data_IF_166788337445
#
_entry.id   IF_166788337445
#
_cell.length_a   1.000
_cell.length_b   1.000
_cell.length_c   1.000
_cell.angle_alpha   90.00
_cell.angle_beta   90.00
_cell.angle_gamma   90.00
#
_symmetry.space_group_name_H-M   'P 1'
#
loop_
_entity.id
_entity.type
_entity.pdbx_description
1 polymer ?
#
# COMPACT_ATOMS: atom_id res chain seq x y z
N UNK A 1 -8.09 -22.81 7.06
CA UNK A 1 -7.49 -21.76 6.99
C UNK A 1 -7.81 -20.40 6.21
N UNK A 2 -8.63 -19.26 6.44
CA UNK A 2 -8.59 -17.91 5.51
C UNK A 2 -7.49 -17.27 5.45
N UNK A 3 -6.67 -17.36 4.31
CA UNK A 3 -5.85 -16.10 4.24
C UNK A 3 -6.64 -14.80 4.22
N UNK A 4 -6.25 -13.68 5.07
CA UNK A 4 -6.58 -12.92 5.46
C UNK A 4 -5.41 -11.45 5.47
N UNK A 5 -5.56 -10.86 4.04
CA UNK A 5 -4.39 -10.10 3.73
C UNK A 5 -5.06 -8.56 3.41
N UNK A 6 -4.75 -7.40 3.74
CA UNK A 6 -4.67 -6.68 3.35
C UNK A 6 -4.21 -5.73 2.88
N UNK A 7 -4.07 -5.14 1.41
CA UNK A 7 -2.88 -4.33 0.13
C UNK A 7 -4.05 -3.39 0.23
N UNK A 8 -2.51 -1.99 0.64
CA UNK A 8 -2.65 -1.06 0.75
C UNK A 8 -1.68 -0.37 -0.13
N UNK A 9 -2.68 0.41 -1.26
CA UNK A 9 -1.94 1.16 -2.36
C UNK A 9 -1.70 2.34 -1.67
N UNK A 10 -0.46 2.81 -1.68
CA UNK A 10 0.27 3.63 -1.82
C UNK A 10 0.68 5.00 -2.65
N UNK A 11 1.03 6.27 -2.94
CA UNK A 11 1.08 6.96 -3.59
C UNK A 11 2.10 7.26 -3.43
N UNK A 12 2.99 7.81 -4.49
CA UNK A 12 4.68 8.27 -4.27
C UNK A 12 4.31 9.65 -4.41
N UNK A 13 3.57 10.00 -4.77
CA UNK A 13 3.35 11.72 -4.82
C UNK A 13 2.70 12.67 -3.49
N UNK A 14 2.05 11.02 -2.63
CA UNK A 14 0.96 11.83 -1.44
C UNK A 14 1.41 11.33 -0.14
N UNK A 15 1.27 12.25 0.61
CA UNK A 15 1.52 11.45 1.76
C UNK A 15 0.88 9.97 2.38
N UNK A 16 1.50 8.86 2.89
CA UNK A 16 0.91 7.31 2.54
C UNK A 16 0.51 7.36 4.32
N UNK A 17 1.08 8.08 5.32
CA UNK A 17 0.54 8.02 6.82
C UNK A 17 -0.38 7.57 7.02
N UNK A 18 -1.40 8.53 6.83
CA UNK A 18 -3.21 8.44 7.44
C UNK A 18 -4.01 6.78 6.73
N UNK A 19 -3.33 6.66 5.16
CA UNK A 19 -3.84 5.22 4.85
C UNK A 19 -3.23 3.96 5.27
N UNK A 20 -1.67 3.90 5.42
CA UNK A 20 -0.80 3.09 6.39
C UNK A 20 -2.06 2.67 7.65
N UNK A 21 -2.04 4.00 8.58
CA UNK A 21 -2.36 3.96 9.55
C UNK A 21 -3.71 3.79 9.76
N UNK A 22 -4.80 3.95 9.00
CA UNK A 22 -6.04 3.27 8.92
C UNK A 22 -5.87 1.79 8.58
N UNK A 23 -5.27 1.03 7.30
CA UNK A 23 -4.99 -0.31 7.04
C UNK A 23 -4.48 -1.14 8.62
N UNK A 24 -3.29 -0.58 9.35
CA UNK A 24 -2.91 -1.18 10.39
C UNK A 24 -4.05 -1.27 11.21
N UNK A 25 -4.90 -0.44 11.67
CA UNK A 25 -5.76 -0.55 12.89
C UNK A 25 -6.98 -1.66 12.00
N UNK A 26 -7.22 -1.85 11.15
CA UNK A 26 -8.15 -2.71 10.35
C UNK A 26 -7.12 -4.37 10.06
N UNK A 27 -6.40 -4.09 10.01
CA UNK A 27 -5.32 -5.46 10.07
C UNK A 27 -5.17 -6.08 11.53
N UNK A 28 -5.22 -5.03 12.44
CA UNK A 28 -5.19 -5.47 13.49
C UNK A 28 -6.07 -6.55 14.05
N UNK A 29 -7.57 -5.70 13.62
CA UNK A 29 -9.32 -6.11 14.34
C UNK A 29 -9.88 -7.32 13.97
N UNK A 30 -8.65 -8.01 12.49
CA UNK A 30 -8.98 -9.18 11.64
C UNK A 30 -8.21 -10.06 11.98
N UNK A 31 -6.96 -10.07 12.28
CA UNK A 31 -5.83 -11.08 12.12
C UNK A 31 -5.68 -11.18 10.96
N UNK A 32 -5.01 -9.80 10.37
CA UNK A 32 -4.89 -10.07 8.78
C UNK A 32 -3.29 -9.73 8.43
N UNK A 33 -2.66 -9.94 7.62
CA UNK A 33 -1.63 -9.63 6.68
C UNK A 33 -1.58 -8.41 6.28
N UNK A 34 -0.60 -7.32 6.03
CA UNK A 34 -0.83 -5.90 6.00
C UNK A 34 0.56 -6.05 5.14
N UNK A 35 -0.28 -5.66 3.38
CA UNK A 35 0.66 -5.04 2.45
C UNK A 35 0.94 -4.28 1.96
N UNK A 36 1.87 -3.34 2.06
CA UNK A 36 1.79 -1.93 1.92
C UNK A 36 2.21 -2.10 0.13
N UNK A 37 1.65 -1.81 -1.10
CA UNK A 37 2.40 -1.03 -2.34
C UNK A 37 2.37 -0.40 -3.18
N UNK A 38 3.21 0.53 -3.85
CA UNK A 38 3.17 1.72 -4.52
C UNK A 38 3.86 0.85 -6.01
N UNK A 39 2.74 1.47 -7.09
CA UNK A 39 3.58 1.75 -8.54
C UNK A 39 3.54 2.75 -8.78
N UNK A 40 4.86 3.21 -9.34
CA UNK A 40 5.31 4.41 -9.73
C UNK A 40 4.87 4.13 -11.46
N UNK A 41 4.17 5.16 -12.11
CA UNK A 41 4.36 5.63 -13.49
C UNK A 41 6.05 5.64 -14.10
N UNK A 42 6.13 4.37 -15.48
CA UNK A 42 6.99 4.37 -15.90
C UNK A 42 7.62 5.59 -16.90
N UNK A 43 8.65 6.52 -16.01
CA UNK A 43 9.13 7.80 -16.73
C UNK A 43 10.09 7.15 -17.69
N UNK A 44 9.85 7.11 -19.28
CA UNK A 44 10.74 6.65 -20.30
C UNK A 44 11.92 7.56 -20.47
N UNK A 45 12.67 7.66 -19.94
CA UNK A 45 14.05 9.06 -20.65
C UNK A 45 14.34 8.30 -21.54
N UNK A 46 13.88 8.83 -22.82
CA UNK A 46 14.03 8.67 -23.80
C UNK A 46 15.51 9.55 -24.43
N UNK A 47 16.78 8.83 -24.90
CA UNK A 47 18.16 9.51 -25.46
C UNK A 47 17.57 10.43 -26.28
N UNK A 48 17.57 11.78 -25.85
CA UNK A 48 18.46 12.91 -27.36
C UNK A 48 19.59 12.49 -28.15
#
# INVERSE_FOLDING_TARGET
MAFKTIMVQLDVDAIAAPRIAMAWDLAQRIEADLIGFCAAEPHFVLPT
#
